data_IF_693390471016
#
_entry.id   IF_693390471016
#
_cell.length_a   1.000
_cell.length_b   1.000
_cell.length_c   1.000
_cell.angle_alpha   90.00
_cell.angle_beta   90.00
_cell.angle_gamma   90.00
#
_symmetry.space_group_name_H-M   'P 1'
#
loop_
_entity.id
_entity.type
_entity.pdbx_description
1 polymer ?
#
# COMPACT_ATOMS: atom_id res chain seq x y z
N UNK A 1 3.87 25.88 8.03
CA UNK A 1 3.01 24.93 7.55
C UNK A 1 3.52 23.23 7.75
N UNK A 2 2.94 22.44 8.20
CA UNK A 2 3.54 21.63 8.78
C UNK A 2 2.86 20.37 7.46
N UNK A 3 3.53 19.76 6.89
CA UNK A 3 3.01 18.70 5.89
C UNK A 3 2.09 17.48 6.92
N UNK A 4 0.79 17.35 6.70
CA UNK A 4 0.25 16.87 7.04
C UNK A 4 0.97 15.16 7.24
N UNK A 5 1.11 14.55 8.13
CA UNK A 5 1.98 13.59 8.16
C UNK A 5 0.47 12.63 7.78
N UNK A 6 -0.05 11.82 6.99
CA UNK A 6 -0.54 10.76 6.27
C UNK A 6 -0.84 9.85 7.31
N UNK A 7 0.05 9.46 7.75
CA UNK A 7 0.01 8.15 9.05
C UNK A 7 -0.47 8.91 10.22
N UNK A 8 -1.18 10.21 10.67
CA UNK A 8 -1.88 10.42 11.83
C UNK A 8 -3.16 9.33 11.46
N UNK A 9 -3.36 9.60 10.08
CA UNK A 9 -5.04 9.23 9.85
C UNK A 9 -5.34 7.77 10.52
N UNK A 10 -6.34 7.61 11.23
CA UNK A 10 -6.40 6.28 11.95
C UNK A 10 -7.03 4.95 10.89
N UNK A 11 -5.77 4.12 10.68
CA UNK A 11 -5.98 2.69 10.10
C UNK A 11 -7.36 2.33 9.80
N UNK A 12 -8.16 2.43 9.20
CA UNK A 12 -9.09 1.54 8.47
C UNK A 12 -8.68 0.34 8.59
N UNK A 13 -9.64 -0.64 9.56
CA UNK A 13 -9.70 -2.18 9.12
C UNK A 13 -10.85 -2.50 8.45
N UNK A 14 -10.16 -3.36 7.12
CA UNK A 14 -10.99 -3.86 6.56
C UNK A 14 -11.25 -5.11 5.94
N UNK A 15 -12.24 -6.12 5.58
CA UNK A 15 -11.57 -7.62 5.82
C UNK A 15 -12.17 -8.17 4.32
N UNK A 16 -11.72 -8.92 3.47
CA UNK A 16 -11.51 -8.85 2.09
C UNK A 16 -11.45 -10.52 2.35
N UNK A 17 -12.59 -11.25 1.08
CA UNK A 17 -12.24 -12.59 0.99
C UNK A 17 -11.49 -12.60 -0.24
N UNK A 18 -10.81 -13.64 -0.30
CA UNK A 18 -9.59 -13.56 -1.23
C UNK A 18 -9.57 -15.08 -1.63
N UNK A 19 -9.68 -15.53 -3.01
CA UNK A 19 -9.71 -17.10 -3.72
C UNK A 19 -8.21 -17.44 -3.49
N UNK A 20 -8.33 -18.75 -3.23
CA UNK A 20 -6.86 -18.96 -2.57
C UNK A 20 -5.41 -18.83 -3.62
N UNK A 21 -5.73 -18.79 -4.59
CA UNK A 21 -4.70 -18.58 -5.85
C UNK A 21 -4.51 -17.16 -5.95
N UNK A 22 -5.24 -16.30 -5.43
CA UNK A 22 -5.02 -15.16 -4.95
C UNK A 22 -4.30 -14.58 -3.69
N UNK A 23 -4.48 -15.36 -2.95
CA UNK A 23 -3.73 -15.16 -0.99
C UNK A 23 -2.05 -15.88 -1.91
N UNK A 24 -2.43 -17.05 -2.32
CA UNK A 24 -0.69 -17.72 -2.51
C UNK A 24 0.13 -16.63 -3.46
N UNK A 25 -0.82 -15.93 -5.01
CA UNK A 25 -0.26 -14.69 -5.64
C UNK A 25 0.44 -13.78 -4.39
N UNK A 26 -0.29 -13.39 -3.68
CA UNK A 26 0.16 -12.84 -2.57
C UNK A 26 1.27 -12.42 -1.65
N UNK A 27 1.42 -14.30 -1.53
CA UNK A 27 2.74 -14.63 -0.22
C UNK A 27 3.63 -14.64 -1.58
N UNK A 28 3.79 -15.11 -2.68
CA UNK A 28 5.08 -14.92 -3.82
C UNK A 28 5.01 -13.27 -3.76
N UNK A 29 4.08 -12.18 -4.04
CA UNK A 29 4.66 -11.34 -4.17
C UNK A 29 5.73 -10.35 -2.76
N UNK A 30 5.20 -11.18 -1.72
CA UNK A 30 5.75 -10.68 -0.31
C UNK A 30 6.74 -10.83 -0.36
N UNK A 31 7.55 -11.83 -0.76
CA UNK A 31 8.85 -12.49 -0.93
C UNK A 31 9.86 -11.10 -1.88
N UNK A 32 8.84 -11.26 -2.80
CA UNK A 32 9.55 -10.34 -4.13
C UNK A 32 9.97 -8.68 -3.37
N UNK A 33 8.94 -8.39 -2.82
CA UNK A 33 8.99 -7.17 -2.30
C UNK A 33 9.54 -7.38 -1.14
N UNK A 34 10.06 -8.29 -0.26
CA UNK A 34 10.34 -7.74 1.18
C UNK A 34 9.37 -7.41 1.93
N UNK A 35 8.16 -7.55 1.62
CA UNK A 35 7.34 -7.08 2.57
C UNK A 35 6.13 -7.80 3.68
N UNK A 36 6.68 -7.33 4.84
CA UNK A 36 6.50 -8.13 6.48
C UNK A 36 5.17 -8.51 6.60
N UNK A 37 4.18 -8.24 5.88
CA UNK A 37 2.75 -9.04 6.11
C UNK A 37 2.02 -8.68 4.41
N UNK A 38 1.04 -9.36 4.39
CA UNK A 38 0.05 -9.22 3.30
C UNK A 38 -0.64 -7.79 2.91
N UNK A 39 -0.67 -7.23 4.27
CA UNK A 39 -1.38 -6.01 3.96
C UNK A 39 -0.20 -4.88 3.53
N UNK A 40 0.89 -5.00 3.95
CA UNK A 40 2.02 -4.02 3.28
C UNK A 40 1.90 -4.59 2.05
N UNK A 41 2.46 -5.83 1.07
CA UNK A 41 2.36 -6.09 -0.42
C UNK A 41 0.91 -5.44 -0.76
N UNK A 42 -0.50 -5.41 -0.40
CA UNK A 42 -1.32 -4.71 -1.18
C UNK A 42 -1.28 -3.09 -1.14
N UNK A 43 -0.84 -2.52 0.57
CA UNK A 43 -0.34 -1.24 0.53
C UNK A 43 0.38 -0.83 -0.36
N UNK A 44 1.66 -1.22 -0.76
CA UNK A 44 3.07 -0.87 -2.16
C UNK A 44 2.25 -0.89 -3.15
N UNK A 45 1.69 -2.25 -3.58
CA UNK A 45 1.17 -2.23 -5.03
C UNK A 45 0.20 -1.42 -5.18
N UNK A 46 -0.94 -0.80 -4.34
CA UNK A 46 -1.69 0.37 -4.49
C UNK A 46 -0.98 1.34 -4.81
N UNK A 47 -0.21 1.95 -4.00
CA UNK A 47 0.91 3.20 -4.10
C UNK A 47 1.73 3.37 -5.39
N UNK A 48 2.18 2.13 -6.00
CA UNK A 48 2.92 1.97 -7.52
C UNK A 48 1.83 2.27 -8.64
N UNK A 49 0.67 2.28 -8.13
CA UNK A 49 -0.68 2.33 -9.16
C UNK A 49 -0.70 4.06 -8.97
N UNK A 50 -0.63 4.44 -7.84
CA UNK A 50 -1.06 5.90 -8.08
C UNK A 50 -0.13 7.00 -8.76
N UNK A 51 -0.82 7.79 -9.80
CA UNK A 51 -0.20 8.79 -9.86
C UNK A 51 0.79 9.34 -9.21
N UNK A 52 2.31 9.13 -9.39
CA UNK A 52 3.25 9.99 -8.43
C UNK A 52 2.68 11.41 -8.08
N UNK A 53 1.87 11.50 -6.82
CA UNK A 53 1.76 13.55 -6.94
C UNK A 53 2.76 14.01 -6.97
N UNK A 54 3.12 14.95 -8.29
CA UNK A 54 4.32 15.80 -8.45
C UNK A 54 3.98 16.88 -7.93
N UNK A 55 4.68 17.25 -7.04
CA UNK A 55 4.21 18.30 -6.19
C UNK A 55 4.81 19.44 -6.83
N UNK A 56 4.42 19.80 -7.25
CA UNK A 56 4.86 20.91 -8.31
C UNK A 56 4.71 22.16 -7.11
N UNK A 57 5.04 22.49 -5.85
CA UNK A 57 5.55 23.61 -5.83
C UNK A 57 6.13 24.26 -6.09
N UNK A 58 5.54 25.62 -6.79
CA UNK A 58 5.83 26.54 -7.12
C UNK A 58 7.22 27.33 -7.00
N UNK A 59 7.55 27.68 -8.46
CA UNK A 59 9.41 28.75 -8.30
C UNK A 59 9.33 29.99 -7.26
#
# INVERSE_FOLDING_TARGET
MAGKKIYDESKRRFTMTLTETAIQWLELKKVELGANSLSDVIERMSREKLPKKVNSGKL
#
